data_IF_593366081992
#
_entry.id   IF_593366081992
#
_cell.length_a   1.000
_cell.length_b   1.000
_cell.length_c   1.000
_cell.angle_alpha   90.00
_cell.angle_beta   90.00
_cell.angle_gamma   90.00
#
_symmetry.space_group_name_H-M   'P 1'
#
loop_
_entity.id
_entity.type
_entity.pdbx_description
1 polymer ?
#
# COMPACT_ATOMS: atom_id res chain seq x y z
N UNK A 1 -17.73 0.56 0.93
CA UNK A 1 -18.30 1.54 -0.21
C UNK A 1 -17.59 0.78 -1.51
N UNK A 2 -15.93 0.05 -1.01
CA UNK A 2 -15.29 -0.16 -2.88
C UNK A 2 -16.50 -1.60 -2.66
N UNK A 3 -17.11 -2.32 -2.01
CA UNK A 3 -18.17 -3.47 -2.24
C UNK A 3 -19.23 -3.38 -2.87
N UNK A 4 -20.03 -1.74 -2.78
CA UNK A 4 -21.05 -1.40 -3.43
C UNK A 4 -20.66 -0.65 -5.10
N UNK A 5 -19.11 -0.65 -5.50
CA UNK A 5 -18.86 0.02 -6.68
C UNK A 5 -18.27 1.18 -6.85
N UNK A 6 -18.66 2.13 -5.42
CA UNK A 6 -18.03 3.09 -5.46
C UNK A 6 -16.60 3.09 -4.80
N UNK A 7 -15.53 3.75 -5.91
CA UNK A 7 -14.64 4.14 -5.99
C UNK A 7 -13.89 5.29 -5.70
N UNK A 8 -14.61 6.25 -6.18
CA UNK A 8 -14.18 7.81 -5.65
C UNK A 8 -14.56 8.58 -4.33
N UNK A 9 -16.10 7.99 -3.93
CA UNK A 9 -16.20 8.59 -2.42
C UNK A 9 -14.80 7.66 -1.09
N UNK A 10 -14.53 6.86 -1.49
CA UNK A 10 -13.25 6.43 -0.29
C UNK A 10 -12.33 7.36 -0.70
N UNK A 11 -11.88 7.29 -1.99
CA UNK A 11 -10.78 8.04 -2.80
C UNK A 11 -10.59 9.14 -1.77
N UNK A 12 -11.51 10.08 -2.38
CA UNK A 12 -11.65 11.63 -2.28
C UNK A 12 -11.61 11.93 -0.79
N UNK A 13 -12.17 10.95 0.48
CA UNK A 13 -12.09 10.99 1.61
C UNK A 13 -10.42 10.59 2.14
N UNK A 14 -9.94 9.77 1.64
CA UNK A 14 -8.32 9.26 2.21
C UNK A 14 -7.61 10.62 1.54
N UNK A 15 -7.86 11.23 0.62
CA UNK A 15 -7.29 12.37 -0.18
C UNK A 15 -7.28 13.64 0.67
N UNK A 16 -8.55 14.00 1.16
CA UNK A 16 -8.49 15.02 2.58
C UNK A 16 -7.70 14.67 3.80
N UNK A 17 -8.33 13.19 4.04
CA UNK A 17 -7.48 12.75 5.47
C UNK A 17 -6.02 12.92 5.18
N UNK A 18 -5.10 12.70 4.10
CA UNK A 18 -3.69 12.94 3.47
C UNK A 18 -3.18 14.11 3.73
N UNK A 19 -4.49 15.14 3.02
CA UNK A 19 -3.77 16.54 2.90
C UNK A 19 -4.30 17.27 4.42
N UNK A 20 -5.28 17.14 4.92
CA UNK A 20 -4.75 17.06 7.02
C UNK A 20 -3.41 16.83 7.40
N UNK A 21 -3.26 15.32 7.29
CA UNK A 21 -1.92 14.63 7.98
C UNK A 21 -0.48 15.28 7.02
N UNK A 22 -0.92 15.82 5.77
CA UNK A 22 0.66 16.99 5.47
C UNK A 22 0.47 18.33 5.61
N UNK A 23 -0.65 18.88 6.02
CA UNK A 23 -0.29 19.83 7.04
C UNK A 23 -0.31 20.18 8.46
N UNK A 24 -0.65 19.08 9.26
CA UNK A 24 -0.66 18.28 10.57
C UNK A 24 0.59 18.36 10.64
N UNK A 25 1.85 17.59 10.10
CA UNK A 25 2.74 17.42 10.36
C UNK A 25 3.92 18.75 10.86
N UNK A 26 3.78 19.47 9.78
CA UNK A 26 5.18 20.43 9.92
C UNK A 26 4.41 21.34 10.86
N UNK A 27 3.27 21.55 11.15
CA UNK A 27 2.69 22.39 12.21
C UNK A 27 3.43 21.68 13.95
N UNK A 28 3.43 20.44 13.65
CA UNK A 28 3.15 19.73 15.32
C UNK A 28 4.68 19.42 15.41
N UNK A 29 5.14 18.95 14.22
CA UNK A 29 6.41 18.31 14.27
C UNK A 29 7.68 19.96 14.58
N UNK A 30 7.10 20.31 13.86
CA UNK A 30 8.58 21.54 13.72
C UNK A 30 8.13 22.65 14.05
N UNK A 31 6.52 22.93 15.15
CA UNK A 31 6.10 24.24 16.03
C UNK A 31 5.86 25.21 14.81
N UNK A 32 5.55 24.98 13.79
CA UNK A 32 5.35 26.31 12.64
C UNK A 32 4.02 27.09 13.38
N UNK A 33 4.05 28.45 12.57
CA UNK A 33 2.97 29.19 13.37
C UNK A 33 2.17 29.19 14.51
N UNK A 34 3.39 29.05 15.61
CA UNK A 34 3.19 29.48 16.96
C UNK A 34 2.48 28.17 17.71
N UNK A 35 2.53 26.92 17.22
CA UNK A 35 2.29 25.46 17.55
C UNK A 35 3.86 25.13 18.51
N UNK A 36 3.55 24.22 19.70
CA UNK A 36 4.28 23.49 20.16
C UNK A 36 5.08 22.38 19.35
N UNK A 37 6.43 22.92 19.65
CA UNK A 37 7.25 21.58 18.84
C UNK A 37 7.10 20.09 19.74
N UNK A 38 6.31 19.56 18.95
CA UNK A 38 6.39 18.24 19.47
C UNK A 38 6.98 17.05 19.17
N UNK A 39 7.62 17.32 18.00
CA UNK A 39 8.60 16.16 17.25
C UNK A 39 8.20 14.98 16.71
N UNK A 40 8.25 14.06 17.64
CA UNK A 40 7.90 12.77 16.68
C UNK A 40 6.45 12.53 17.63
N UNK A 41 5.74 13.18 18.83
CA UNK A 41 4.75 12.85 19.35
C UNK A 41 3.82 13.75 18.11
N UNK A 42 4.34 14.88 17.79
CA UNK A 42 3.56 15.81 16.65
C UNK A 42 3.07 14.95 15.05
N UNK A 43 3.89 14.21 15.29
CA UNK A 43 3.66 12.95 13.87
C UNK A 43 2.48 11.86 14.38
N UNK A 44 2.39 11.51 15.29
CA UNK A 44 1.46 10.43 15.84
C UNK A 44 0.32 11.09 15.97
N UNK A 45 0.38 12.38 16.35
CA UNK A 45 -0.85 13.17 16.77
C UNK A 45 -1.64 13.94 15.24
N UNK A 46 -0.83 14.14 14.66
CA UNK A 46 -0.99 14.49 12.89
C UNK A 46 -1.92 13.32 12.13
N UNK A 47 -1.63 12.08 12.43
CA UNK A 47 -1.61 10.95 12.25
C UNK A 47 -3.08 10.20 12.47
N UNK A 48 -3.28 10.34 13.89
CA UNK A 48 -4.23 9.85 14.62
C UNK A 48 -5.82 10.96 14.42
N UNK A 49 -4.89 12.19 13.70
CA UNK A 49 -6.12 13.10 13.31
C UNK A 49 -6.51 12.98 12.22
N UNK A 50 -5.82 12.64 11.45
CA UNK A 50 -6.22 12.29 9.91
C UNK A 50 -6.93 10.99 9.81
N UNK A 51 -6.54 9.92 10.60
CA UNK A 51 -7.19 8.26 10.51
C UNK A 51 -8.35 9.01 11.14
N UNK A 52 -8.65 9.59 12.54
CA UNK A 52 -10.11 9.84 13.07
C UNK A 52 -10.98 11.05 11.62
N UNK A 53 -10.73 11.71 11.31
CA UNK A 53 -11.31 12.71 10.35
C UNK A 53 -11.57 11.25 8.95
N UNK A 54 -10.73 10.31 8.49
CA UNK A 54 -11.06 9.47 7.25
C UNK A 54 -12.31 8.25 8.07
N UNK A 55 -12.25 8.12 9.24
CA UNK A 55 -13.42 7.02 9.85
C UNK A 55 -14.36 7.95 10.15
N UNK A 56 -14.45 9.39 10.88
CA UNK A 56 -16.18 9.90 10.71
C UNK A 56 -16.55 10.10 9.53
N UNK A 57 -15.49 10.48 8.66
CA UNK A 57 -16.61 10.77 7.26
C UNK A 57 -16.87 9.93 6.82
N UNK A 58 -16.20 8.38 6.76
CA UNK A 58 -16.38 7.50 6.34
C UNK A 58 -17.80 6.66 7.11
N UNK A 59 -17.70 7.17 7.65
CA UNK A 59 -19.59 6.74 8.69
C UNK A 59 -20.36 7.41 8.44
N UNK A 60 -20.38 8.90 8.67
CA UNK A 60 -21.13 9.65 8.14
C UNK A 60 -21.76 9.55 6.75
N UNK A 61 -21.11 8.89 5.59
CA UNK A 61 -21.12 8.78 4.30
C UNK A 61 -21.90 7.91 4.56
N UNK A 62 -21.58 6.35 5.09
CA UNK A 62 -22.17 4.84 5.02
C UNK A 62 -23.90 4.92 5.65
N UNK A 63 -23.83 6.13 6.74
CA UNK A 63 -25.09 6.27 7.73
C UNK A 63 -26.10 7.22 6.88
N UNK A 64 -25.41 7.89 6.12
CA UNK A 64 -25.97 8.80 4.95
C UNK A 64 -26.70 7.75 3.93
N UNK A 65 -26.01 7.00 3.84
CA UNK A 65 -26.50 6.25 2.21
C UNK A 65 -27.39 5.12 2.62
N UNK A 66 -27.53 4.69 4.50
CA UNK A 66 -28.32 3.89 4.76
C UNK A 66 -27.62 2.01 4.40
N UNK A 67 -26.20 2.40 4.13
CA UNK A 67 -25.49 0.96 4.41
C UNK A 67 -24.71 0.62 5.84
N UNK A 68 -24.90 1.51 6.54
CA UNK A 68 -25.18 1.00 8.10
C UNK A 68 -26.03 0.09 8.67
N UNK A 69 -26.14 -1.10 8.80
CA UNK A 69 -27.14 -2.18 9.26
C UNK A 69 -26.48 -2.45 11.09
N UNK A 70 -27.28 -2.88 11.58
CA UNK A 70 -27.01 -3.39 13.21
C UNK A 70 -27.39 -4.55 12.76
N UNK A 71 -26.32 -5.58 12.62
CA UNK A 71 -26.51 -7.20 12.50
C UNK A 71 -26.07 -7.30 14.04
N UNK A 72 -26.98 -7.97 14.87
CA UNK A 72 -26.77 -8.93 16.33
C UNK A 72 -25.47 -10.05 15.79
N UNK A 73 -25.09 -9.83 16.93
CA UNK A 73 -23.47 -9.86 16.87
C UNK A 73 -23.47 -11.82 16.76
N UNK A 74 -23.40 -12.30 15.38
CA UNK A 74 -23.56 -14.00 15.82
C UNK A 74 -22.13 -14.45 15.98
N UNK A 75 -21.87 -15.39 17.28
CA UNK A 75 -20.92 -15.82 17.40
C UNK A 75 -20.27 -16.41 16.13
N UNK A 76 -21.27 -17.23 15.67
CA UNK A 76 -20.71 -18.16 14.28
C UNK A 76 -19.83 -17.07 13.12
N UNK A 77 -20.57 -16.07 12.93
CA UNK A 77 -19.60 -14.92 11.95
C UNK A 77 -18.55 -14.43 12.68
N UNK A 78 -18.62 -14.34 13.80
CA UNK A 78 -17.23 -13.51 14.60
C UNK A 78 -16.37 -14.32 14.59
N UNK A 79 -16.34 -15.87 14.86
CA UNK A 79 -15.45 -16.81 14.46
C UNK A 79 -15.23 -17.05 13.25
N UNK A 80 -15.63 -16.99 12.56
CA UNK A 80 -15.40 -17.31 10.92
C UNK A 80 -14.35 -16.13 10.71
N UNK A 81 -14.46 -14.86 10.75
CA UNK A 81 -14.44 -13.51 10.26
C UNK A 81 -12.97 -13.44 11.16
N UNK A 82 -12.53 -13.92 12.42
CA UNK A 82 -11.66 -13.86 13.33
C UNK A 82 -10.66 -14.78 12.33
N UNK A 83 -11.19 -16.49 11.96
CA UNK A 83 -10.15 -17.38 11.03
C UNK A 83 -9.52 -16.58 10.30
N UNK A 84 -10.76 -15.95 9.54
CA UNK A 84 -10.04 -15.34 8.09
C UNK A 84 -9.11 -13.97 8.35
N UNK A 85 -9.47 -13.58 9.24
CA UNK A 85 -8.40 -12.16 10.12
C UNK A 85 -7.11 -12.73 10.21
N UNK A 86 -6.91 -13.43 11.13
CA UNK A 86 -5.84 -14.46 11.66
C UNK A 86 -5.06 -15.04 10.46
N UNK A 87 -5.58 -15.70 9.46
CA UNK A 87 -4.75 -16.12 8.59
C UNK A 87 -4.19 -15.20 7.54
N UNK A 88 -4.88 -13.94 7.40
CA UNK A 88 -4.69 -12.60 6.28
C UNK A 88 -3.45 -12.02 7.41
N UNK A 89 -3.44 -12.16 8.46
CA UNK A 89 -2.68 -11.68 9.57
C UNK A 89 -1.24 -12.22 9.49
N UNK A 90 -1.59 -13.31 9.27
CA UNK A 90 -0.07 -14.17 9.33
C UNK A 90 0.69 -14.24 7.83
N UNK A 91 -0.15 -14.07 6.79
CA UNK A 91 0.37 -13.68 5.95
C UNK A 91 0.48 -11.72 5.49
N UNK A 92 0.21 -11.43 6.04
CA UNK A 92 0.51 -9.53 6.35
C UNK A 92 2.03 -9.43 7.13
N UNK A 93 1.91 -9.88 7.83
CA UNK A 93 3.26 -10.07 8.58
C UNK A 93 4.68 -10.47 7.93
N UNK A 94 4.62 -11.81 7.21
CA UNK A 94 5.25 -12.69 6.59
C UNK A 94 6.08 -11.55 5.56
N UNK A 95 5.79 -10.49 5.20
CA UNK A 95 5.95 -9.42 3.98
C UNK A 95 7.57 -8.33 4.89
N UNK A 96 6.97 -7.97 5.83
CA UNK A 96 7.94 -6.85 6.37
C UNK A 96 9.06 -8.26 7.39
N UNK A 97 8.45 -8.97 7.90
CA UNK A 97 9.44 -10.03 8.46
C UNK A 97 10.77 -10.20 7.11
N UNK A 98 10.04 -10.77 6.46
CA UNK A 98 10.95 -11.23 5.24
C UNK A 98 11.98 -10.38 4.93
N UNK A 99 11.28 -8.72 4.58
CA UNK A 99 12.20 -7.48 4.83
C UNK A 99 12.95 -7.05 5.73
N UNK A 100 12.67 -7.47 6.87
CA UNK A 100 13.81 -7.72 7.81
C UNK A 100 14.94 -8.00 7.94
N UNK A 101 14.27 -9.86 7.95
CA UNK A 101 15.48 -10.33 7.53
C UNK A 101 16.12 -10.29 6.36
N UNK A 102 15.98 -9.65 5.26
CA UNK A 102 17.27 -9.65 3.91
C UNK A 102 17.41 -8.30 4.48
N UNK A 103 17.05 -7.25 4.71
CA UNK A 103 17.82 -5.82 5.70
C UNK A 103 19.17 -6.49 6.18
N UNK A 104 18.82 -7.28 7.30
CA UNK A 104 20.08 -7.32 8.26
C UNK A 104 21.05 -8.79 7.27
N UNK A 105 20.54 -9.47 6.79
CA UNK A 105 21.50 -9.94 5.57
C UNK A 105 22.35 -9.21 5.10
N UNK A 106 21.73 -8.32 4.42
CA UNK A 106 22.30 -7.64 3.60
C UNK A 106 23.12 -6.34 3.93
N UNK A 107 23.02 -5.89 5.13
CA UNK A 107 23.53 -5.01 6.33
C UNK A 107 25.10 -5.99 6.64
N UNK A 108 25.39 -7.28 6.59
CA UNK A 108 26.42 -7.90 7.02
C UNK A 108 27.59 -7.50 5.74
N UNK A 109 27.07 -7.42 4.64
CA UNK A 109 27.66 -6.97 3.68
C UNK A 109 28.30 -5.21 3.29
N UNK A 110 27.96 -4.77 3.93
CA UNK A 110 28.59 -3.30 4.55
C UNK A 110 27.29 -2.46 4.31
N UNK A 111 27.61 -0.98 4.50
CA UNK A 111 26.75 -0.04 4.42
C UNK A 111 25.93 0.50 3.46
N UNK A 112 26.78 0.60 2.02
CA UNK A 112 26.58 0.14 0.93
C UNK A 112 25.39 -0.20 0.35
N UNK A 113 26.04 -1.89 0.49
CA UNK A 113 24.67 -3.00 0.30
C UNK A 113 23.39 -2.70 0.84
N UNK A 114 23.28 -1.95 2.32
CA UNK A 114 22.50 -2.11 3.02
C UNK A 114 21.52 -0.53 2.60
N UNK A 115 22.46 0.39 1.66
CA UNK A 115 21.36 1.60 1.67
C UNK A 115 21.16 1.11 0.24
N UNK A 116 21.54 0.83 -0.87
CA UNK A 116 21.62 -0.06 -2.01
C UNK A 116 19.97 -0.62 -2.28
N UNK A 117 20.08 -1.48 -0.84
CA UNK A 117 18.66 -2.35 -0.33
C UNK A 117 17.15 -1.41 -0.24
N UNK A 118 17.85 -0.34 0.61
CA UNK A 118 16.51 0.16 1.19
C UNK A 118 16.43 1.36 0.10
N UNK A 119 16.84 1.70 -0.71
CA UNK A 119 16.68 2.71 -2.04
C UNK A 119 16.07 1.42 -3.01
N UNK A 120 16.64 0.86 -3.31
CA UNK A 120 15.44 -0.33 -4.07
C UNK A 120 14.06 -0.53 -3.79
N UNK A 121 14.08 -1.24 -2.26
CA UNK A 121 12.99 -1.28 -1.79
C UNK A 121 11.93 -0.18 -1.68
N UNK A 122 12.16 1.38 -1.94
CA UNK A 122 11.40 2.37 -2.28
C UNK A 122 11.41 2.39 -3.41
N UNK A 123 11.99 2.48 -4.75
CA UNK A 123 11.45 2.32 -5.69
C UNK A 123 10.74 1.25 -6.29
N UNK A 124 11.04 -0.30 -6.02
CA UNK A 124 9.87 -1.56 -5.91
C UNK A 124 8.69 -0.73 -5.68
N UNK A 125 8.72 -0.18 -4.12
CA UNK A 125 7.47 -0.19 -4.06
C UNK A 125 6.21 0.83 -4.08
N UNK A 126 6.98 1.57 -5.51
CA UNK A 126 5.88 2.08 -6.43
C UNK A 126 5.09 1.48 -7.41
N UNK A 127 5.86 0.25 -8.26
CA UNK A 127 4.78 -0.73 -8.56
C UNK A 127 3.80 -1.81 -8.16
N UNK A 128 4.40 -2.11 -6.65
CA UNK A 128 3.70 -2.57 -5.83
C UNK A 128 2.20 -1.93 -5.53
N UNK A 129 2.33 -0.77 -5.20
CA UNK A 129 1.25 0.17 -5.25
C UNK A 129 -0.02 0.00 -6.71
N UNK A 130 0.54 0.15 -7.68
CA UNK A 130 -0.30 -0.47 -9.11
C UNK A 130 -0.76 -1.48 -9.05
N UNK A 131 -0.02 -2.87 -8.53
CA UNK A 131 -0.34 -4.00 -8.67
C UNK A 131 -1.56 -4.32 -7.58
N UNK A 132 -1.20 -3.69 -6.26
CA UNK A 132 -2.25 -3.99 -5.43
C UNK A 132 -3.93 -3.19 -5.11
N UNK A 133 -3.99 -2.06 -5.81
CA UNK A 133 -5.08 -1.48 -6.78
C UNK A 133 -5.63 -2.75 -7.68
N UNK A 134 -5.07 -3.06 -8.88
CA UNK A 134 -5.33 -3.81 -9.72
C UNK A 134 -5.91 -5.43 -8.50
N UNK A 135 -5.52 -5.90 -7.72
CA UNK A 135 -5.99 -6.20 -7.09
C UNK A 135 -7.17 -6.53 -5.77
N UNK A 136 -7.41 -5.46 -5.48
CA UNK A 136 -8.59 -4.71 -4.75
C UNK A 136 -9.65 -4.70 -5.79
N UNK A 137 -9.39 -3.61 -6.84
CA UNK A 137 -10.50 -3.67 -7.86
C UNK A 137 -11.02 -5.20 -8.15
N UNK A 138 -10.14 -6.04 -8.67
CA UNK A 138 -10.18 -7.73 -9.17
C UNK A 138 -11.43 -8.26 -8.04
N UNK A 139 -11.08 -8.17 -6.60
CA UNK A 139 -11.23 -8.80 -5.71
C UNK A 139 -13.19 -8.40 -5.18
N UNK A 140 -12.49 -6.85 -5.37
CA UNK A 140 -14.37 -6.06 -5.30
C UNK A 140 -14.82 -6.67 -6.75
N UNK A 141 -14.43 -6.88 -7.87
CA UNK A 141 -15.64 -7.29 -8.94
C UNK A 141 -16.23 -8.63 -8.76
N UNK A 142 -14.70 -9.43 -8.47
CA UNK A 142 -15.12 -11.36 -8.51
C UNK A 142 -16.70 -10.89 -7.27
N UNK A 143 -15.64 -10.63 -5.34
CA UNK A 143 -17.23 -10.86 -4.86
C UNK A 143 -18.45 -10.03 -5.67
N UNK A 144 -18.73 -8.88 -6.41
CA UNK A 144 -20.13 -8.73 -6.73
C UNK A 144 -20.67 -9.66 -7.85
N UNK A 145 -19.72 -10.21 -8.66
CA UNK A 145 -19.85 -10.69 -9.55
C UNK A 145 -21.07 -12.49 -8.81
N UNK A 146 -19.90 -12.93 -7.63
CA UNK A 146 -20.17 -14.22 -6.95
C UNK A 146 -21.62 -14.00 -5.98
N UNK A 147 -21.50 -12.97 -5.75
CA UNK A 147 -22.64 -12.39 -4.99
C UNK A 147 -23.95 -12.20 -6.08
N UNK A 148 -23.63 -12.23 -6.98
CA UNK A 148 -24.62 -11.95 -7.84
C UNK A 148 -25.07 -13.33 -8.33
N UNK A 149 -24.53 -14.74 -7.99
CA UNK A 149 -24.39 -15.60 -8.77
C UNK A 149 -24.59 -15.94 -10.03
N UNK A 150 -23.31 -15.07 -10.50
CA UNK A 150 -22.90 -14.88 -12.18
C UNK A 150 -21.39 -15.49 -11.88
N UNK A 151 -20.33 -16.81 -11.52
CA UNK A 151 -19.65 -17.18 -11.59
C UNK A 151 -18.60 -17.39 -12.75
N UNK A 152 -19.56 -17.55 -14.24
CA UNK A 152 -18.71 -17.68 -15.31
C UNK A 152 -18.41 -15.69 -15.84
N UNK A 153 -19.36 -14.67 -15.26
CA UNK A 153 -18.48 -13.47 -15.69
C UNK A 153 -17.74 -13.22 -14.05
N UNK A 154 -17.59 -14.12 -13.33
CA UNK A 154 -16.46 -13.68 -11.92
C UNK A 154 -15.11 -14.32 -12.83
N UNK A 155 -15.54 -15.60 -13.89
CA UNK A 155 -14.09 -15.88 -14.00
C UNK A 155 -13.38 -15.60 -15.24
N UNK A 156 -14.61 -14.79 -15.73
CA UNK A 156 -13.93 -13.66 -17.02
C UNK A 156 -13.09 -12.24 -16.26
N UNK A 157 -13.53 -12.07 -15.29
CA UNK A 157 -12.98 -11.25 -14.56
C UNK A 157 -11.43 -11.34 -14.17
N UNK A 158 -11.43 -12.79 -13.35
CA UNK A 158 -10.23 -13.00 -12.98
C UNK A 158 -9.00 -13.01 -14.38
N UNK A 159 -9.48 -13.84 -15.78
CA UNK A 159 -8.61 -13.83 -16.65
C UNK A 159 -8.54 -12.51 -17.11
N UNK A 160 -8.97 -11.60 -16.96
CA UNK A 160 -8.93 -10.12 -17.85
C UNK A 160 -8.37 -9.15 -17.22
N UNK A 161 -8.43 -9.30 -15.32
CA UNK A 161 -7.68 -8.58 -14.69
C UNK A 161 -6.32 -9.70 -14.79
N UNK A 162 -5.80 -11.16 -14.70
CA UNK A 162 -4.66 -11.57 -14.68
C UNK A 162 -3.59 -10.85 -16.02
N UNK A 163 -4.47 -10.88 -17.03
CA UNK A 163 -3.71 -10.88 -18.44
C UNK A 163 -3.63 -8.71 -18.22
N UNK A 164 -4.61 -8.27 -17.78
CA UNK A 164 -3.75 -6.82 -17.26
C UNK A 164 -2.70 -6.47 -16.36
N UNK A 165 -2.78 -7.64 -15.58
CA UNK A 165 -1.81 -7.25 -14.67
C UNK A 165 -0.35 -8.12 -14.74
N UNK A 166 -0.62 -8.98 -15.68
CA UNK A 166 0.96 -9.38 -16.30
C UNK A 166 1.33 -8.56 -17.50
N UNK A 167 0.61 -7.95 -18.23
CA UNK A 167 1.06 -6.31 -19.29
C UNK A 167 1.34 -5.80 -18.55
N UNK A 168 0.84 -5.10 -17.28
CA UNK A 168 1.62 -4.16 -16.46
C UNK A 168 2.55 -4.44 -15.57
N UNK A 169 2.72 -5.92 -15.51
CA UNK A 169 4.25 -5.68 -14.62
C UNK A 169 5.09 -5.91 -16.30
N UNK A 170 4.97 -6.53 -17.08
CA UNK A 170 6.02 -6.42 -17.85
C UNK A 170 6.13 -4.46 -18.19
N UNK A 171 5.33 -3.94 -18.21
CA UNK A 171 5.71 -2.72 -18.47
C UNK A 171 6.32 -2.55 -17.74
N UNK A 172 6.12 -2.52 -16.01
CA UNK A 172 6.63 -1.52 -14.90
C UNK A 172 8.14 -2.35 -15.02
N UNK A 173 8.37 -3.73 -14.97
CA UNK A 173 9.73 -4.43 -15.33
C UNK A 173 10.55 -4.02 -16.29
N UNK A 174 9.90 -3.63 -17.58
CA UNK A 174 11.12 -2.88 -18.18
C UNK A 174 11.72 -1.90 -18.05
N UNK A 175 10.27 -0.99 -17.82
CA UNK A 175 11.03 0.40 -17.09
C UNK A 175 11.79 0.68 -16.02
N UNK A 176 11.14 -0.48 -15.03
CA UNK A 176 12.58 -0.48 -13.89
C UNK A 176 13.77 -1.23 -14.58
N UNK A 177 13.54 -1.82 -15.00
CA UNK A 177 14.95 -2.31 -15.69
C UNK A 177 16.14 -1.14 -16.60
N UNK A 178 15.12 -0.50 -17.44
CA UNK A 178 15.86 0.42 -18.20
C UNK A 178 16.68 1.30 -17.68
N UNK A 179 15.52 1.78 -16.51
CA UNK A 179 15.64 3.42 -15.99
C UNK A 179 16.08 3.14 -14.14
N UNK A 180 16.77 2.08 -13.91
CA UNK A 180 17.43 1.11 -12.80
C UNK A 180 18.59 2.40 -12.43
N UNK A 181 19.88 2.51 -13.04
CA UNK A 181 20.40 3.60 -12.92
C UNK A 181 20.31 5.20 -12.16
N UNK A 182 18.90 5.27 -13.24
CA UNK A 182 18.62 7.07 -12.60
C UNK A 182 17.98 7.01 -12.04
N UNK A 183 16.92 5.83 -11.70
CA UNK A 183 16.26 5.76 -10.86
C UNK A 183 16.81 5.76 -9.03
N UNK A 184 17.38 4.91 -8.94
CA UNK A 184 18.32 4.75 -7.92
C UNK A 184 19.82 5.85 -7.66
N UNK A 185 19.93 6.61 -8.89
CA UNK A 185 20.89 8.07 -8.81
C UNK A 185 20.01 9.21 -7.87
N UNK A 186 18.58 9.04 -8.51
CA UNK A 186 17.65 10.18 -7.70
C UNK A 186 17.80 10.11 -6.22
N UNK A 187 17.39 8.88 -5.57
CA UNK A 187 17.43 8.50 -4.43
C UNK A 187 18.92 8.30 -3.82
N UNK A 188 20.63 8.62 -4.57
CA UNK A 188 21.32 8.57 -3.96
C UNK A 188 22.46 9.36 -4.31
N UNK A 189 21.85 10.83 -4.49
CA UNK A 189 22.76 11.85 -5.28
C UNK A 189 23.98 12.05 -5.02
N UNK A 190 25.52 11.80 -5.63
CA UNK A 190 26.54 11.69 -5.54
C UNK A 190 27.63 10.35 -4.51
N UNK A 191 26.82 9.25 -4.39
CA UNK A 191 27.03 8.00 -3.80
C UNK A 191 27.27 6.74 -5.14
N UNK A 192 28.57 6.93 -5.94
CA UNK A 192 28.55 6.46 -7.07
C UNK A 192 28.69 4.60 -6.84
N UNK A 193 28.98 4.07 -5.86
CA UNK A 193 28.94 2.77 -5.05
C UNK A 193 27.62 2.27 -4.99
N UNK A 194 26.93 3.00 -3.89
CA UNK A 194 25.50 3.13 -4.23
C UNK A 194 24.62 2.58 -5.08
N UNK A 195 24.76 3.70 -5.87
CA UNK A 195 24.18 3.63 -7.27
C UNK A 195 24.21 2.37 -8.30
N UNK A 196 25.85 1.96 -8.44
CA UNK A 196 26.24 0.99 -9.16
C UNK A 196 25.40 -0.47 -8.79
N UNK A 197 25.26 -0.67 -7.08
CA UNK A 197 24.90 -1.72 -6.54
C UNK A 197 23.81 -2.06 -6.63
N UNK A 198 22.94 -0.92 -6.26
CA UNK A 198 21.72 -0.18 -6.51
C UNK A 198 21.07 -0.62 -7.80
N UNK A 199 21.25 -0.10 -9.18
CA UNK A 199 21.29 -0.53 -9.77
C UNK A 199 21.20 -2.02 -10.71
N UNK A 200 22.52 -2.78 -10.09
CA UNK A 200 22.28 -4.43 -10.35
C UNK A 200 21.32 -4.92 -9.59
N UNK A 201 21.10 -4.14 -8.62
CA UNK A 201 20.12 -5.05 -7.45
C UNK A 201 18.98 -4.92 -8.44
N UNK A 202 18.45 -3.64 -8.23
CA UNK A 202 16.87 -3.20 -9.50
C UNK A 202 16.86 -4.03 -10.75
N UNK A 203 18.17 -4.03 -11.84
CA UNK A 203 17.53 -4.94 -12.72
C UNK A 203 17.60 -6.57 -12.28
N UNK A 204 18.11 -7.37 -11.35
CA UNK A 204 17.90 -8.52 -10.75
C UNK A 204 16.53 -8.53 -10.67
N UNK A 205 15.93 -7.64 -9.98
CA UNK A 205 14.53 -8.24 -9.40
C UNK A 205 13.43 -7.49 -10.68
N UNK A 206 13.70 -6.79 -10.85
CA UNK A 206 12.66 -5.83 -11.89
C UNK A 206 12.18 -7.27 -12.82
N UNK A 207 12.78 -8.16 -13.40
CA UNK A 207 12.00 -9.49 -13.87
C UNK A 207 11.22 -10.28 -13.04
N UNK A 208 11.03 -10.41 -11.65
CA UNK A 208 10.26 -10.95 -11.12
C UNK A 208 9.10 -10.29 -10.13
N UNK A 209 8.18 -10.71 -10.51
CA UNK A 209 6.94 -10.46 -10.08
C UNK A 209 6.62 -9.76 -8.63
N UNK A 210 6.57 -8.60 -7.97
CA UNK A 210 6.48 -8.16 -6.60
C UNK A 210 5.00 -8.16 -6.12
#
# INVERSE_FOLDING_TARGET
>A
MQATGDTLTPLLVSAGSNVINLVLDPLLIFGWLGFPRLGVLGAGIATAVATLFNVIAALIILSRRGLLGVVPPRLAILVRFLKVGFFAMIQGITRPLTGMAMFYIVGRSGVVAQAAFTVGLRIIGIPFIFLTGLTVATQSLVGQYLGARKPLAASRIVRLSSLSGFLLQVILSTLLFLAAGWLVGVFAPGQDEVIKVGSAYLRVLAPFPV
#
